data_IF_639730939895
#
_entry.id   IF_639730939895
#
_cell.length_a   1.000
_cell.length_b   1.000
_cell.length_c   1.000
_cell.angle_alpha   90.00
_cell.angle_beta   90.00
_cell.angle_gamma   90.00
#
_symmetry.space_group_name_H-M   'P 1'
#
loop_
_entity.id
_entity.type
_entity.pdbx_description
1 polymer ?
#
# COMPACT_ATOMS: atom_id res chain seq x y z
N UNK A 1 -22.61 -12.64 -16.51
CA UNK A 1 -22.21 -14.03 -16.12
C UNK A 1 -22.39 -14.38 -14.76
N UNK A 2 -23.96 -15.06 -14.31
CA UNK A 2 -23.66 -15.07 -13.14
C UNK A 2 -22.85 -16.25 -12.61
N UNK A 3 -21.53 -15.52 -11.97
CA UNK A 3 -20.69 -16.86 -11.29
C UNK A 3 -21.27 -17.31 -9.80
N UNK A 4 -21.53 -18.57 -9.86
CA UNK A 4 -21.22 -18.81 -8.30
C UNK A 4 -20.36 -18.20 -7.20
N UNK A 5 -20.65 -18.39 -6.23
CA UNK A 5 -19.89 -18.26 -5.23
C UNK A 5 -18.99 -19.19 -4.98
N UNK A 6 -18.89 -19.90 -5.36
CA UNK A 6 -17.30 -20.93 -5.75
C UNK A 6 -16.47 -20.58 -6.73
N UNK A 7 -17.32 -20.31 -7.89
CA UNK A 7 -16.03 -20.12 -9.00
C UNK A 7 -15.64 -18.47 -8.73
N UNK A 8 -16.61 -17.99 -7.90
CA UNK A 8 -15.61 -16.63 -7.63
C UNK A 8 -14.55 -16.81 -6.47
N UNK A 9 -14.82 -18.01 -5.87
CA UNK A 9 -13.54 -17.98 -5.08
C UNK A 9 -12.51 -19.06 -5.59
N UNK A 10 -12.29 -19.55 -6.82
CA UNK A 10 -11.79 -20.28 -7.37
C UNK A 10 -10.98 -19.50 -8.16
N UNK A 11 -11.52 -18.44 -8.94
CA UNK A 11 -11.20 -17.66 -9.56
C UNK A 11 -10.28 -16.35 -8.99
N UNK A 12 -10.60 -16.11 -7.69
CA UNK A 12 -9.56 -15.17 -6.95
C UNK A 12 -8.51 -15.99 -6.02
N UNK A 13 -9.00 -17.62 -6.23
CA UNK A 13 -7.43 -18.18 -5.62
C UNK A 13 -6.34 -18.42 -6.36
N UNK A 14 -7.14 -18.92 -8.08
CA UNK A 14 -5.92 -18.84 -9.26
C UNK A 14 -5.24 -17.76 -9.44
N UNK A 15 -5.35 -16.31 -9.65
CA UNK A 15 -5.10 -15.20 -9.59
C UNK A 15 -3.90 -15.05 -8.24
N UNK A 16 -4.42 -15.04 -6.85
CA UNK A 16 -3.61 -15.08 -6.06
C UNK A 16 -2.22 -16.22 -6.15
N UNK A 17 -2.30 -17.57 -6.80
CA UNK A 17 -1.95 -18.58 -6.94
C UNK A 17 -0.56 -18.31 -8.21
N UNK A 18 -1.56 -17.58 -9.43
CA UNK A 18 -0.45 -17.15 -10.51
C UNK A 18 0.52 -15.75 -9.62
N UNK A 19 0.39 -14.77 -9.31
CA UNK A 19 0.28 -13.69 -8.32
C UNK A 19 2.11 -14.55 -7.52
N UNK A 20 2.24 -15.30 -6.98
CA UNK A 20 2.39 -16.12 -5.82
C UNK A 20 3.74 -16.85 -6.79
N UNK A 21 3.32 -17.74 -8.03
CA UNK A 21 4.49 -18.30 -8.47
C UNK A 21 5.57 -16.86 -9.63
N UNK A 22 4.72 -15.73 -9.85
CA UNK A 22 5.39 -15.14 -10.73
C UNK A 22 5.87 -13.67 -10.28
N UNK A 23 5.63 -13.37 -8.95
CA UNK A 23 6.00 -11.96 -8.40
C UNK A 23 7.02 -12.69 -7.00
N UNK A 24 8.33 -12.42 -7.40
CA UNK A 24 9.07 -12.06 -6.46
C UNK A 24 8.69 -11.50 -4.80
N UNK A 25 8.34 -10.37 -5.29
CA UNK A 25 8.40 -8.92 -4.11
C UNK A 25 6.41 -9.45 -3.68
N UNK A 26 6.32 -9.95 -3.78
CA UNK A 26 4.64 -10.35 -3.53
C UNK A 26 5.29 -11.86 -2.42
N UNK A 27 6.10 -12.99 -2.61
CA UNK A 27 6.22 -13.89 -1.85
C UNK A 27 7.62 -13.18 -0.44
N UNK A 28 8.39 -11.83 -1.09
CA UNK A 28 8.62 -11.54 0.06
C UNK A 28 8.07 -10.98 0.95
N UNK A 29 6.96 -10.31 1.01
CA UNK A 29 5.90 -9.20 1.64
C UNK A 29 5.14 -10.49 1.95
N UNK A 30 4.86 -11.66 1.95
CA UNK A 30 3.64 -12.61 2.59
C UNK A 30 5.25 -13.21 3.77
N UNK A 31 6.39 -13.51 3.42
CA UNK A 31 7.02 -13.73 4.70
C UNK A 31 7.63 -12.37 5.59
N UNK A 32 7.62 -11.06 5.33
CA UNK A 32 7.70 -10.51 5.88
C UNK A 32 5.93 -9.83 6.74
N UNK A 33 5.46 -10.44 6.02
CA UNK A 33 3.57 -10.16 6.92
C UNK A 33 3.55 -11.79 8.12
N UNK A 34 4.52 -13.15 7.75
CA UNK A 34 4.27 -14.04 8.67
C UNK A 34 5.05 -13.83 10.00
N UNK A 35 6.29 -13.09 9.83
CA UNK A 35 7.37 -12.68 10.09
C UNK A 35 6.81 -11.65 11.02
N UNK A 36 5.98 -10.36 10.66
CA UNK A 36 5.66 -9.51 11.75
C UNK A 36 4.66 -10.47 12.67
N UNK A 37 3.40 -11.03 11.86
CA UNK A 37 2.35 -11.32 13.05
C UNK A 37 2.63 -12.89 13.68
N UNK A 38 4.09 -13.24 13.46
CA UNK A 38 4.89 -14.37 14.73
C UNK A 38 4.96 -13.25 15.86
N UNK A 39 5.89 -12.47 15.53
CA UNK A 39 6.71 -11.37 16.16
C UNK A 39 5.62 -10.73 17.26
N UNK A 40 4.10 -10.19 16.55
CA UNK A 40 3.28 -9.72 17.15
C UNK A 40 2.97 -10.37 18.56
N UNK A 41 2.58 -11.93 18.34
CA UNK A 41 2.42 -13.19 18.95
C UNK A 41 3.56 -13.11 20.16
N UNK A 42 4.74 -13.58 19.41
CA UNK A 42 6.08 -13.30 20.59
C UNK A 42 6.28 -12.01 21.77
N UNK A 43 5.35 -11.01 21.56
CA UNK A 43 5.54 -9.78 22.52
C UNK A 43 4.45 -9.88 23.16
N UNK A 44 3.53 -10.53 23.55
CA UNK A 44 2.16 -11.00 23.53
C UNK A 44 1.24 -9.61 23.22
N UNK A 45 0.96 -9.09 21.75
CA UNK A 45 0.53 -7.84 21.51
C UNK A 45 -0.97 -8.26 21.79
N UNK A 46 -1.75 -7.09 21.95
CA UNK A 46 -3.39 -7.47 22.13
C UNK A 46 -3.94 -8.06 21.11
N UNK A 47 -5.14 -8.62 20.85
CA UNK A 47 -5.88 -8.70 19.96
C UNK A 47 -6.08 -7.70 19.14
N UNK A 48 -6.15 -6.40 19.04
CA UNK A 48 -6.59 -5.26 18.34
C UNK A 48 -5.33 -5.14 17.97
N UNK A 49 -4.10 -5.26 18.52
CA UNK A 49 -2.67 -4.38 17.88
C UNK A 49 -2.78 -5.74 16.73
N UNK A 50 -2.74 -7.12 16.86
CA UNK A 50 -2.45 -7.84 15.51
C UNK A 50 -3.22 -7.81 14.73
N UNK A 51 -4.96 -7.84 14.94
CA UNK A 51 -5.51 -7.36 14.19
C UNK A 51 -5.14 -5.96 13.22
N UNK A 52 -4.56 -4.85 13.85
CA UNK A 52 -4.25 -3.73 12.97
C UNK A 52 -2.99 -4.19 11.97
N UNK A 53 -2.02 -4.87 12.39
CA UNK A 53 -1.16 -5.47 12.03
C UNK A 53 -1.60 -6.12 10.17
N UNK A 54 -1.97 -7.50 11.36
CA UNK A 54 -3.24 -8.35 10.23
C UNK A 54 -3.34 -7.36 8.83
N UNK A 55 -4.92 -6.61 9.53
CA UNK A 55 -4.62 -5.46 7.83
C UNK A 55 -3.99 -4.92 7.63
N UNK A 56 -2.76 -3.62 7.91
CA UNK A 56 -1.92 -3.15 7.17
C UNK A 56 -1.23 -4.41 6.03
N UNK A 57 -0.87 -5.42 6.71
CA UNK A 57 -0.21 -6.34 5.81
C UNK A 57 -1.08 -7.25 4.58
N UNK A 58 -2.11 -6.96 5.04
CA UNK A 58 -3.63 -7.35 3.95
C UNK A 58 -3.68 -6.10 2.92
N UNK A 59 -3.38 -5.74 3.76
CA UNK A 59 -3.34 -4.22 2.35
C UNK A 59 -2.13 -3.77 1.70
N UNK A 60 -0.56 -4.53 2.13
CA UNK A 60 0.23 -4.07 1.20
C UNK A 60 0.27 -5.45 0.41
N UNK A 61 -0.32 -6.65 0.57
CA UNK A 61 -0.58 -7.66 -0.07
C UNK A 61 -1.64 -7.44 -1.62
N UNK A 62 -2.16 -6.64 -1.17
CA UNK A 62 -3.60 -6.34 -1.71
C UNK A 62 -3.28 -5.40 -3.21
N UNK A 63 -2.29 -4.31 -2.67
CA UNK A 63 -1.80 -3.58 -3.44
C UNK A 63 -0.62 -4.11 -4.13
N UNK A 64 0.04 -5.36 -3.77
CA UNK A 64 1.03 -5.69 -4.38
C UNK A 64 0.52 -6.55 -5.99
N UNK A 65 -0.87 -7.41 -5.27
CA UNK A 65 -1.84 -7.96 -6.06
C UNK A 65 -2.20 -6.90 -7.35
N UNK A 66 -2.63 -5.92 -7.12
CA UNK A 66 -3.30 -4.74 -8.09
C UNK A 66 -2.45 -4.91 -8.55
N UNK A 67 -0.98 -4.34 -8.54
CA UNK A 67 0.37 -4.12 -8.94
C UNK A 67 0.50 -4.93 -10.30
N UNK A 68 0.23 -6.34 -9.81
CA UNK A 68 0.53 -7.48 -10.69
C UNK A 68 -0.25 -7.12 -12.09
N UNK A 69 -1.22 -6.75 -11.53
CA UNK A 69 -2.75 -7.22 -12.52
C UNK A 69 -2.94 -6.04 -13.06
N UNK A 70 -2.14 -4.66 -12.78
CA UNK A 70 -1.57 -3.63 -13.73
C UNK A 70 -0.69 -4.04 -15.04
N UNK A 71 0.46 -4.33 -14.03
CA UNK A 71 1.63 -5.24 -15.16
C UNK A 71 1.23 -5.81 -16.25
N UNK A 72 0.50 -6.87 -16.01
CA UNK A 72 -0.42 -7.59 -16.92
C UNK A 72 -1.43 -7.13 -17.87
N UNK A 73 -2.40 -6.33 -17.73
CA UNK A 73 -2.81 -5.31 -18.42
C UNK A 73 -1.86 -4.21 -19.30
N UNK A 74 -0.85 -3.89 -18.94
CA UNK A 74 -0.39 -2.73 -19.51
C UNK A 74 0.67 -3.46 -20.79
N UNK A 75 1.57 -4.91 -20.23
CA UNK A 75 2.42 -5.38 -21.15
C UNK A 75 1.04 -5.88 -22.29
N UNK A 76 0.03 -6.39 -21.72
CA UNK A 76 -0.76 -6.77 -23.10
C UNK A 76 -1.38 -5.78 -24.18
N UNK A 77 -1.64 -4.39 -23.61
CA UNK A 77 -1.72 -3.20 -24.46
C UNK A 77 -0.79 -2.61 -24.94
N UNK A 78 0.71 -2.84 -24.69
CA UNK A 78 1.70 -2.21 -25.21
C UNK A 78 2.84 -3.20 -25.26
N UNK A 79 2.77 -3.99 -26.34
CA UNK A 79 3.67 -4.88 -26.62
C UNK A 79 5.15 -4.20 -26.87
N UNK A 80 4.99 -2.55 -27.40
CA UNK A 80 6.03 -2.47 -27.50
C UNK A 80 6.46 -1.54 -26.64
N UNK A 81 7.73 -1.06 -26.12
CA UNK A 81 8.00 0.34 -25.16
C UNK A 81 7.22 1.53 -25.53
N UNK A 82 7.06 2.06 -24.57
CA UNK A 82 6.10 3.52 -24.36
C UNK A 82 6.01 3.51 -23.06
N UNK A 83 6.76 5.49 -23.06
CA UNK A 83 6.46 6.63 -22.55
C UNK A 83 5.29 6.13 -21.14
N UNK A 84 4.45 5.92 -21.50
CA UNK A 84 2.60 6.19 -20.49
C UNK A 84 2.79 4.89 -20.33
N UNK A 85 3.22 3.83 -20.94
CA UNK A 85 2.97 2.18 -20.37
C UNK A 85 4.13 2.32 -18.61
N UNK A 86 5.18 2.48 -18.87
CA UNK A 86 6.38 3.30 -18.00
C UNK A 86 5.89 3.58 -17.03
N UNK A 87 5.22 5.01 -16.91
CA UNK A 87 4.48 5.89 -16.48
C UNK A 87 3.44 5.38 -15.02
N UNK A 88 2.33 4.15 -16.07
CA UNK A 88 2.17 3.77 -15.34
C UNK A 88 2.21 2.69 -14.26
N UNK A 89 3.40 1.80 -14.79
CA UNK A 89 4.14 0.89 -14.18
C UNK A 89 4.34 1.35 -12.54
N UNK A 90 5.10 2.76 -13.17
CA UNK A 90 6.19 3.19 -11.92
C UNK A 90 4.68 3.95 -11.24
N UNK A 91 4.04 4.34 -11.13
CA UNK A 91 2.92 4.86 -10.39
C UNK A 91 2.40 3.92 -9.22
N UNK A 92 1.99 2.90 -10.43
CA UNK A 92 1.40 1.83 -9.55
C UNK A 92 2.27 1.24 -8.48
N UNK A 93 3.69 1.09 -8.86
CA UNK A 93 4.70 0.15 -7.56
C UNK A 93 4.91 1.27 -6.76
N UNK A 94 5.13 2.38 -7.21
CA UNK A 94 4.90 3.98 -5.94
C UNK A 94 3.64 3.60 -5.16
N UNK A 95 2.73 3.23 -5.20
CA UNK A 95 1.74 2.92 -4.75
C UNK A 95 1.61 1.72 -3.22
N UNK A 96 2.55 0.65 -4.09
CA UNK A 96 3.22 -0.77 -3.18
C UNK A 96 4.18 0.41 -2.10
N UNK A 97 5.00 0.58 -2.44
CA UNK A 97 5.99 1.44 -1.64
C UNK A 97 5.77 1.98 -0.86
N UNK A 98 4.30 3.32 -0.80
CA UNK A 98 3.76 3.85 0.26
C UNK A 98 2.86 3.15 0.93
N UNK A 99 2.30 2.17 0.28
CA UNK A 99 1.97 0.95 1.74
C UNK A 99 2.49 0.08 2.80
N UNK A 100 3.81 -0.33 1.97
CA UNK A 100 4.83 -1.10 2.62
C UNK A 100 5.43 0.36 3.68
N UNK A 101 5.82 1.15 3.18
CA UNK A 101 6.01 2.39 4.07
C UNK A 101 5.04 2.61 5.42
N UNK A 102 3.83 2.59 4.71
CA UNK A 102 2.41 2.75 5.99
C UNK A 102 2.54 1.69 7.10
N UNK A 103 2.53 0.55 6.53
CA UNK A 103 2.48 -0.72 7.04
C UNK A 103 3.94 -1.02 8.24
N UNK A 104 4.76 -0.80 7.92
CA UNK A 104 6.06 -0.55 8.13
C UNK A 104 6.10 0.27 9.89
N UNK A 105 5.84 1.59 9.42
CA UNK A 105 5.51 2.77 10.47
C UNK A 105 4.52 1.75 11.68
N UNK A 106 3.79 1.76 11.03
CA UNK A 106 1.95 1.30 12.13
C UNK A 106 3.06 -0.12 12.96
N UNK A 107 3.96 -1.61 12.44
CA UNK A 107 4.41 -2.36 12.36
C UNK A 107 5.63 -2.23 13.74
N UNK A 108 6.34 -0.84 13.20
CA UNK A 108 6.89 0.26 14.46
C UNK A 108 6.31 0.64 15.45
N UNK A 109 5.42 1.25 15.63
CA UNK A 109 4.35 1.76 16.76
C UNK A 109 4.00 0.53 17.42
N UNK A 110 3.26 -0.53 16.87
CA UNK A 110 3.24 -1.58 18.06
C UNK A 110 4.09 -2.53 18.04
N UNK A 111 5.16 -3.11 17.70
CA UNK A 111 6.25 -3.73 17.78
C UNK A 111 7.08 -3.27 18.53
N UNK A 112 7.81 -2.03 18.20
CA UNK A 112 9.24 -1.05 18.78
C UNK A 112 9.24 -1.08 20.54
N UNK A 113 8.23 -0.44 20.90
CA UNK A 113 8.18 -0.55 22.21
C UNK A 113 8.20 -1.67 22.88
N UNK A 114 7.83 -2.86 22.62
CA UNK A 114 8.23 -4.00 23.62
C UNK A 114 9.03 -4.71 23.27
N UNK A 115 9.92 -5.00 22.12
CA UNK A 115 10.66 -5.55 21.23
C UNK A 115 11.69 -4.69 21.91
N UNK A 116 12.24 -3.27 22.35
CA UNK A 116 12.65 -2.30 22.59
C UNK A 116 13.22 -2.98 24.26
N UNK A 117 11.84 -2.91 25.04
CA UNK A 117 11.65 -3.40 26.11
C UNK A 117 12.91 -4.30 26.36
N UNK A 118 12.27 -5.94 25.81
CA UNK A 118 12.71 -6.91 25.95
C UNK A 118 14.75 -7.04 25.59
N UNK A 119 15.07 -5.67 24.95
CA UNK A 119 16.24 -5.82 25.04
C UNK A 119 17.27 -4.60 26.03
N UNK A 120 16.15 -4.27 27.26
CA UNK A 120 16.72 -2.97 28.40
C UNK A 120 17.03 -1.93 27.58
N UNK A 121 15.85 -1.40 26.25
CA UNK A 121 15.90 0.16 25.79
C UNK A 121 14.74 0.70 26.44
N UNK A 122 14.32 2.11 26.95
CA UNK A 122 13.32 2.48 27.78
C UNK A 122 12.28 3.17 26.29
N UNK A 123 11.39 2.41 26.35
CA UNK A 123 11.04 3.02 24.92
C UNK A 123 10.08 4.10 24.93
N UNK A 124 10.23 5.01 25.79
CA UNK A 124 9.30 6.07 26.35
C UNK A 124 9.16 7.37 25.19
N UNK A 125 9.82 7.21 24.22
CA UNK A 125 9.58 8.25 22.78
C UNK A 125 8.72 7.82 22.22
N UNK A 126 8.18 6.58 22.00
CA UNK A 126 7.17 6.05 21.03
C UNK A 126 5.75 7.21 21.14
N UNK A 127 4.98 7.12 22.46
CA UNK A 127 4.05 7.88 22.03
C UNK A 127 4.10 9.39 21.90
N UNK A 128 5.10 10.14 22.30
CA UNK A 128 5.48 11.48 22.06
C UNK A 128 5.59 11.51 20.05
N UNK A 129 5.98 10.72 19.74
CA UNK A 129 6.63 10.46 18.00
C UNK A 129 5.33 10.39 17.56
N UNK A 130 4.64 9.52 17.94
CA UNK A 130 3.63 9.05 17.23
C UNK A 130 2.55 10.31 16.86
N UNK A 131 2.20 11.35 17.97
CA UNK A 131 1.48 12.06 18.19
C UNK A 131 2.01 12.96 17.21
N UNK A 132 3.26 13.63 17.39
CA UNK A 132 4.03 14.83 16.53
C UNK A 132 3.90 14.41 15.21
N UNK A 133 3.70 13.33 14.53
CA UNK A 133 3.53 12.35 12.78
C UNK A 133 2.07 12.77 12.81
N UNK A 134 1.26 12.29 13.23
CA UNK A 134 -0.11 12.49 13.40
C UNK A 134 -0.65 14.12 13.13
N UNK A 135 -0.43 14.68 13.90
CA UNK A 135 -0.39 16.26 14.01
C UNK A 135 0.32 17.04 12.52
N UNK A 136 1.54 16.57 12.13
CA UNK A 136 2.34 17.02 10.97
C UNK A 136 1.13 16.54 9.93
N UNK A 137 0.90 15.59 9.69
CA UNK A 137 -0.09 14.87 8.57
C UNK A 137 -1.34 15.21 8.41
N UNK A 138 -2.26 15.81 9.56
CA UNK A 138 -3.42 17.11 9.91
C UNK A 138 -3.01 18.03 9.12
N UNK A 139 -1.69 18.99 9.54
CA UNK A 139 -1.18 20.10 9.43
C UNK A 139 -1.11 20.32 7.99
N UNK A 140 -0.13 19.50 6.91
CA UNK A 140 -0.69 19.43 5.61
C UNK A 140 -0.91 18.89 5.01
N UNK A 141 -2.33 18.13 5.41
CA UNK A 141 -3.67 17.97 4.80
C UNK A 141 -4.52 19.32 4.89
N UNK A 142 -4.47 19.81 6.15
CA UNK A 142 -4.88 21.14 6.11
C UNK A 142 -4.39 22.46 5.42
N UNK A 143 -2.70 22.26 5.52
CA UNK A 143 -2.23 23.41 4.26
C UNK A 143 -2.45 22.96 2.76
N UNK A 144 -2.54 21.81 2.52
CA UNK A 144 -2.62 21.04 1.37
C UNK A 144 -4.15 21.91 1.03
N UNK A 145 -5.58 21.91 1.64
CA UNK A 145 -6.96 22.49 1.30
C UNK A 145 -6.92 24.10 1.04
N UNK A 146 -5.83 24.75 1.71
CA UNK A 146 -5.89 26.08 1.90
C UNK A 146 -4.94 26.49 0.66
N UNK A 147 -3.94 25.70 -0.08
CA UNK A 147 -3.25 26.05 -0.97
C UNK A 147 -4.13 25.73 -2.10
N UNK A 148 -5.04 24.83 -2.02
CA UNK A 148 -5.12 23.98 -3.93
C UNK A 148 -6.13 25.20 -4.32
N UNK A 149 -5.87 26.33 -5.36
CA UNK A 149 -7.05 27.44 -5.45
C UNK A 149 -7.83 26.58 -6.79
N UNK A 150 -8.65 26.84 -6.78
CA UNK A 150 -9.48 25.70 -7.82
C UNK A 150 -8.85 26.16 -9.34
N UNK A 151 -8.32 25.34 -9.97
CA UNK A 151 -8.18 25.24 -11.45
C UNK A 151 -8.94 26.45 -12.01
N UNK A 152 -8.65 27.19 -12.66
CA UNK A 152 -9.28 28.07 -13.67
C UNK A 152 -9.98 27.75 -14.76
N UNK A 153 -10.95 28.47 -15.45
CA UNK A 153 -11.48 27.70 -16.84
C UNK A 153 -10.54 27.26 -17.58
N UNK A 154 -10.38 26.15 -18.30
CA UNK A 154 -9.49 25.43 -18.77
C UNK A 154 -9.61 26.28 -20.42
N UNK A 155 -9.11 27.17 -20.57
CA UNK A 155 -8.96 27.52 -22.44
C UNK A 155 -8.75 26.82 -23.67
N UNK A 156 -10.28 26.48 -24.15
CA UNK A 156 -9.75 25.77 -25.21
C UNK A 156 -9.39 26.70 -26.22
N UNK A 157 -8.46 26.04 -26.82
CA UNK A 157 -7.91 26.10 -28.10
C UNK A 157 -8.96 26.48 -28.90
N UNK A 158 -9.23 27.81 -29.69
CA UNK A 158 -9.56 28.52 -30.60
C UNK A 158 -9.25 27.56 -31.78
N UNK A 159 -10.28 26.56 -32.10
CA UNK A 159 -9.85 26.03 -33.54
C UNK A 159 -10.27 27.40 -34.67
N UNK A 160 -9.53 26.81 -35.99
CA UNK A 160 -9.78 27.89 -36.87
C UNK A 160 -10.97 27.64 -37.71
N UNK A 161 -11.34 28.90 -37.39
CA UNK A 161 -12.69 29.49 -37.71
C UNK A 161 -12.72 28.61 -39.56
N UNK A 162 -13.44 27.93 -39.69
CA UNK A 162 -13.42 27.46 -41.35
C UNK A 162 -14.33 28.78 -41.68
N UNK A 163 -13.89 29.89 -42.95
CA UNK A 163 -14.68 30.34 -43.29
C UNK A 163 -15.15 29.75 -45.20
#
# INVERSE_FOLDING_TARGET
MNRTLAEAFRAAGCGVAYALRTQRNLRIQCAVAAGVLALALVVDASATEVALLAVACGLVLGLELVNTAVEVLVDGLWPQPSEAARRVKDTSAAAVVLGAAAAAAAGAVVLGPPLLARLGVPATWVKPTVAAVGALAAAAAAAWRTLRRPSGPVERPSGPVLK
#
